data_IF_170687634481
#
_entry.id   IF_170687634481
#
_cell.length_a   1.000
_cell.length_b   1.000
_cell.length_c   1.000
_cell.angle_alpha   90.00
_cell.angle_beta   90.00
_cell.angle_gamma   90.00
#
_symmetry.space_group_name_H-M   'P 1'
#
loop_
_entity.id
_entity.type
_entity.pdbx_description
1 polymer ?
#
# COMPACT_ATOMS: atom_id res chain seq x y z
N UNK A 1 22.88 30.14 -53.12
CA UNK A 1 23.15 29.43 -52.03
C UNK A 1 23.47 30.73 -51.65
N UNK A 2 24.20 31.84 -51.82
CA UNK A 2 24.44 33.06 -51.48
C UNK A 2 24.17 34.11 -50.45
N UNK A 3 22.81 33.94 -50.07
CA UNK A 3 21.99 35.15 -49.41
C UNK A 3 21.57 34.46 -47.75
N UNK A 4 21.34 32.86 -47.74
CA UNK A 4 20.63 32.80 -46.23
C UNK A 4 21.39 32.04 -45.84
N UNK A 5 22.83 32.05 -44.90
CA UNK A 5 23.77 31.49 -44.67
C UNK A 5 23.31 30.45 -43.68
N UNK A 6 22.16 30.50 -42.55
CA UNK A 6 21.35 29.97 -41.67
C UNK A 6 20.34 29.58 -41.46
N UNK A 7 19.72 29.40 -42.79
CA UNK A 7 18.89 28.77 -43.96
C UNK A 7 18.61 26.77 -43.53
N UNK A 8 17.42 26.83 -42.09
CA UNK A 8 17.52 25.12 -41.49
C UNK A 8 17.41 24.12 -43.02
N UNK A 9 16.29 24.69 -43.85
CA UNK A 9 15.82 23.54 -45.04
C UNK A 9 17.21 23.56 -46.06
N UNK A 10 17.84 24.99 -46.10
CA UNK A 10 19.15 24.66 -47.30
C UNK A 10 20.27 24.28 -46.49
N UNK A 11 20.65 23.86 -45.46
CA UNK A 11 21.07 23.11 -44.56
C UNK A 11 20.78 21.56 -44.55
N UNK A 12 20.36 21.20 -44.18
CA UNK A 12 19.30 19.92 -44.85
C UNK A 12 19.69 19.39 -45.98
N UNK A 13 19.24 20.05 -46.71
CA UNK A 13 19.33 19.55 -48.57
C UNK A 13 20.76 19.91 -48.93
N UNK A 14 21.34 20.43 -48.08
CA UNK A 14 23.34 20.95 -48.46
C UNK A 14 24.03 19.35 -47.58
N UNK A 15 22.95 18.82 -46.55
CA UNK A 15 23.86 17.92 -46.09
C UNK A 15 23.76 16.62 -47.35
N UNK A 16 22.43 16.24 -47.47
CA UNK A 16 22.07 15.23 -47.78
C UNK A 16 22.66 15.00 -49.17
N UNK A 17 23.01 16.27 -49.77
CA UNK A 17 23.51 16.20 -51.37
C UNK A 17 25.27 15.85 -51.02
N UNK A 18 26.25 16.51 -49.81
CA UNK A 18 27.25 16.03 -49.37
C UNK A 18 27.19 14.65 -49.24
N UNK A 19 26.30 13.71 -48.78
CA UNK A 19 26.06 12.65 -48.68
C UNK A 19 26.12 11.47 -49.90
N UNK A 20 25.22 12.05 -50.57
CA UNK A 20 25.05 11.37 -51.71
C UNK A 20 26.33 11.45 -52.45
N UNK A 21 27.23 12.49 -52.65
CA UNK A 21 28.14 12.60 -53.39
C UNK A 21 29.38 11.69 -52.76
N UNK A 22 29.66 11.42 -51.54
CA UNK A 22 30.22 10.54 -50.97
C UNK A 22 31.45 11.61 -50.21
N UNK A 23 31.01 12.82 -50.11
CA UNK A 23 31.59 14.01 -49.30
C UNK A 23 31.01 13.31 -47.74
N UNK A 24 31.54 12.48 -47.00
CA UNK A 24 31.04 12.31 -45.74
C UNK A 24 31.55 13.44 -44.35
N UNK A 25 32.81 13.90 -45.26
CA UNK A 25 32.59 15.17 -43.89
C UNK A 25 32.82 16.22 -44.15
N UNK A 26 32.37 16.84 -45.40
CA UNK A 26 31.67 17.86 -46.04
C UNK A 26 29.93 17.33 -45.45
N UNK A 27 29.15 16.72 -45.22
CA UNK A 27 28.19 15.91 -44.82
C UNK A 27 28.16 16.18 -43.19
N UNK A 28 29.14 16.21 -42.57
CA UNK A 28 29.12 16.51 -40.67
C UNK A 28 29.03 17.70 -40.80
N UNK A 29 29.98 17.99 -41.34
CA UNK A 29 30.10 20.28 -41.26
C UNK A 29 29.23 20.53 -41.29
N UNK A 30 28.05 20.73 -42.57
CA UNK A 30 27.00 21.24 -42.58
C UNK A 30 25.59 20.95 -41.62
N UNK A 31 25.93 19.28 -40.92
CA UNK A 31 24.86 18.89 -39.83
C UNK A 31 25.74 19.58 -38.78
N UNK A 32 27.41 19.73 -38.74
CA UNK A 32 27.40 20.51 -37.23
C UNK A 32 27.11 22.29 -37.00
N UNK A 33 27.31 22.86 -38.55
CA UNK A 33 26.40 24.19 -38.90
C UNK A 33 24.92 24.06 -38.62
N UNK A 34 24.24 23.16 -38.74
CA UNK A 34 22.77 22.93 -38.56
C UNK A 34 22.70 22.80 -37.07
N UNK A 35 22.88 21.80 -36.38
CA UNK A 35 23.27 22.26 -34.73
C UNK A 35 23.46 23.42 -33.91
N UNK A 36 24.23 24.24 -34.87
CA UNK A 36 24.91 25.50 -34.01
C UNK A 36 24.10 26.45 -34.58
N UNK A 37 22.91 26.15 -35.31
CA UNK A 37 22.03 27.35 -35.87
C UNK A 37 20.21 27.20 -35.00
N UNK A 38 20.51 26.00 -34.12
CA UNK A 38 19.53 25.29 -33.58
C UNK A 38 17.88 25.24 -34.68
N UNK A 39 17.26 24.31 -33.81
CA UNK A 39 15.77 24.69 -34.51
C UNK A 39 14.69 23.97 -33.06
N UNK A 40 13.80 23.29 -33.93
CA UNK A 40 12.87 22.75 -33.36
C UNK A 40 13.39 21.15 -33.25
N UNK A 41 12.91 20.60 -32.07
CA UNK A 41 13.83 19.15 -31.06
C UNK A 41 13.87 17.96 -32.72
N UNK A 42 12.56 18.01 -32.93
CA UNK A 42 12.77 16.84 -34.17
C UNK A 42 13.82 16.82 -35.44
N UNK A 43 14.42 18.24 -35.87
CA UNK A 43 15.09 18.39 -36.71
C UNK A 43 16.67 18.57 -36.06
N UNK A 44 16.95 18.66 -34.65
CA UNK A 44 17.90 18.86 -34.33
C UNK A 44 18.33 17.31 -34.07
N UNK A 45 17.42 17.02 -33.44
CA UNK A 45 17.33 15.10 -33.24
C UNK A 45 17.73 14.43 -34.79
N UNK A 46 17.49 14.32 -35.70
CA UNK A 46 17.44 13.97 -36.93
C UNK A 46 19.02 13.97 -37.39
N UNK A 47 19.28 15.35 -37.23
CA UNK A 47 20.73 15.74 -37.19
C UNK A 47 21.81 15.21 -36.66
N UNK A 48 21.46 15.43 -35.20
CA UNK A 48 22.16 14.51 -33.98
C UNK A 48 22.40 12.95 -34.72
N UNK A 49 21.51 12.48 -34.48
CA UNK A 49 21.70 10.72 -35.30
C UNK A 49 21.88 10.71 -36.39
N UNK A 50 21.84 11.61 -37.76
CA UNK A 50 22.66 11.77 -38.99
C UNK A 50 24.42 11.76 -38.52
N UNK A 51 24.63 12.47 -38.02
CA UNK A 51 26.19 12.72 -37.40
C UNK A 51 26.99 12.03 -36.89
N UNK A 52 25.91 11.53 -36.16
CA UNK A 52 26.39 10.15 -35.36
C UNK A 52 27.01 9.18 -36.31
N UNK A 53 25.95 8.36 -37.21
CA UNK A 53 26.17 8.02 -38.50
C UNK A 53 27.32 7.92 -39.47
N UNK A 54 27.09 9.40 -39.53
CA UNK A 54 28.24 9.95 -40.44
C UNK A 54 29.71 9.77 -39.82
N UNK A 55 30.00 10.20 -38.77
CA UNK A 55 31.28 10.21 -37.82
C UNK A 55 31.42 8.61 -37.20
N UNK A 56 30.65 7.56 -37.19
CA UNK A 56 31.12 5.93 -37.31
C UNK A 56 31.33 5.35 -38.62
N UNK A 57 31.19 6.19 -39.85
CA UNK A 57 31.81 5.85 -41.16
C UNK A 57 32.70 6.41 -41.43
N UNK A 58 33.56 7.75 -40.73
CA UNK A 58 34.45 8.19 -40.74
C UNK A 58 35.64 7.86 -40.04
N UNK A 59 35.61 6.73 -38.93
CA UNK A 59 36.01 5.80 -37.93
C UNK A 59 36.05 7.01 -36.57
N UNK A 60 35.41 7.97 -36.54
CA UNK A 60 35.47 9.14 -35.45
C UNK A 60 34.08 8.70 -34.27
N UNK A 61 35.00 7.25 -33.28
CA UNK A 61 33.95 6.88 -32.67
C UNK A 61 33.37 7.65 -31.32
N UNK A 62 34.33 8.84 -30.58
CA UNK A 62 34.39 9.92 -29.94
C UNK A 62 33.77 10.64 -30.30
N UNK A 63 33.48 11.51 -31.21
CA UNK A 63 31.77 12.11 -31.66
C UNK A 63 30.90 11.24 -32.23
N UNK A 64 30.68 10.29 -32.77
CA UNK A 64 29.62 9.06 -32.54
C UNK A 64 28.84 9.01 -31.39
N UNK A 65 29.98 8.83 -30.28
CA UNK A 65 29.42 9.04 -29.07
C UNK A 65 28.95 10.25 -28.16
N UNK A 66 29.63 11.62 -28.55
CA UNK A 66 29.18 12.90 -28.33
C UNK A 66 27.54 13.29 -28.81
N UNK A 67 27.54 12.99 -30.32
CA UNK A 67 26.22 13.30 -31.28
C UNK A 67 25.19 12.45 -30.62
N UNK A 68 24.96 11.35 -29.91
CA UNK A 68 23.96 10.51 -29.97
C UNK A 68 23.72 10.83 -28.44
N UNK A 69 24.72 11.50 -27.36
CA UNK A 69 24.81 11.85 -25.63
C UNK A 69 23.61 12.94 -25.90
N UNK A 70 24.25 13.76 -26.97
CA UNK A 70 23.36 14.82 -27.04
C UNK A 70 22.05 14.47 -27.88
N UNK A 71 21.72 13.66 -28.55
CA UNK A 71 20.30 12.92 -28.85
C UNK A 71 19.64 12.42 -27.82
N UNK A 72 20.19 11.44 -27.15
CA UNK A 72 19.75 11.07 -25.66
C UNK A 72 18.67 12.10 -25.04
N UNK A 73 19.27 13.50 -24.62
CA UNK A 73 18.81 14.13 -24.05
C UNK A 73 17.28 14.96 -24.83
N UNK A 74 17.63 14.82 -26.18
CA UNK A 74 15.99 15.25 -27.25
C UNK A 74 15.28 13.76 -26.74
N UNK A 75 15.25 12.47 -27.25
CA UNK A 75 14.79 11.37 -27.40
C UNK A 75 13.92 10.81 -26.22
N UNK A 76 15.25 10.52 -25.29
CA UNK A 76 15.02 9.78 -23.94
C UNK A 76 15.32 8.45 -23.96
N UNK A 77 15.17 7.94 -22.79
CA UNK A 77 15.75 6.21 -22.75
C UNK A 77 15.30 5.10 -23.78
N UNK A 78 14.27 5.73 -24.40
CA UNK A 78 13.51 4.59 -25.25
C UNK A 78 13.89 4.88 -27.03
N UNK A 79 14.51 6.13 -27.39
CA UNK A 79 14.78 6.11 -28.16
C UNK A 79 15.89 5.83 -28.96
N UNK A 80 16.25 5.88 -30.63
CA UNK A 80 17.53 5.13 -31.16
C UNK A 80 18.85 5.68 -30.45
N UNK A 81 18.90 6.86 -29.95
CA UNK A 81 19.89 7.92 -29.46
C UNK A 81 20.18 6.64 -28.34
N UNK A 82 19.32 6.56 -27.46
CA UNK A 82 19.84 5.77 -25.53
C UNK A 82 19.79 3.82 -26.59
N UNK A 83 19.11 3.46 -27.23
CA UNK A 83 19.49 2.14 -27.82
C UNK A 83 20.70 2.14 -28.01
N UNK A 84 21.11 2.84 -29.11
CA UNK A 84 22.84 2.89 -30.00
C UNK A 84 23.91 3.07 -29.26
N UNK A 85 23.74 4.12 -28.54
CA UNK A 85 24.82 4.28 -27.36
C UNK A 85 25.24 3.21 -26.27
N UNK A 86 24.14 2.71 -25.65
CA UNK A 86 23.88 1.65 -24.67
C UNK A 86 24.43 0.45 -25.22
N UNK A 87 24.57 -0.24 -26.08
CA UNK A 87 25.84 -1.23 -26.90
C UNK A 87 27.24 -0.47 -27.07
N UNK A 88 27.89 0.90 -27.04
CA UNK A 88 28.92 1.45 -27.39
C UNK A 88 29.55 1.65 -25.95
N UNK A 89 28.64 2.31 -25.17
CA UNK A 89 29.33 2.89 -23.66
C UNK A 89 29.98 1.40 -23.15
N UNK A 90 30.99 1.60 -22.26
CA UNK A 90 31.37 0.62 -21.47
C UNK A 90 32.18 0.74 -20.37
N UNK A 91 32.81 2.17 -20.34
CA UNK A 91 33.44 2.44 -19.30
C UNK A 91 32.40 3.64 -18.05
N UNK A 92 32.75 4.06 -16.63
CA UNK A 92 31.99 4.71 -15.65
C UNK A 92 32.36 6.32 -16.07
N UNK A 93 33.54 7.07 -16.80
CA UNK A 93 32.72 8.02 -17.44
C UNK A 93 31.75 8.05 -18.41
N UNK A 94 31.46 7.63 -19.30
CA UNK A 94 30.60 7.53 -20.72
C UNK A 94 29.26 7.08 -20.13
N UNK A 95 28.86 6.35 -19.10
CA UNK A 95 27.85 5.66 -18.25
C UNK A 95 27.37 7.11 -17.37
N UNK A 96 28.11 7.94 -16.92
CA UNK A 96 28.42 9.19 -16.17
C UNK A 96 27.51 10.37 -17.54
N UNK A 97 28.10 10.58 -18.40
CA UNK A 97 27.63 11.35 -19.32
C UNK A 97 26.52 10.92 -19.90
N UNK A 98 25.87 9.47 -20.04
CA UNK A 98 24.72 8.94 -20.32
C UNK A 98 23.46 9.62 -19.37
N UNK A 99 23.95 9.58 -18.08
CA UNK A 99 23.31 9.65 -16.83
C UNK A 99 23.36 10.99 -16.43
N UNK A 100 24.05 12.33 -17.34
CA UNK A 100 23.66 13.35 -17.67
C UNK A 100 22.89 13.97 -18.71
N UNK A 101 22.84 13.28 -19.64
CA UNK A 101 21.85 13.55 -20.86
C UNK A 101 20.35 13.21 -20.36
N UNK A 102 20.02 11.86 -19.35
CA UNK A 102 19.22 11.79 -19.00
C UNK A 102 18.47 12.77 -18.29
N UNK A 103 19.28 13.19 -17.17
CA UNK A 103 18.76 14.56 -16.43
C UNK A 103 18.20 15.65 -17.43
N UNK A 104 19.24 16.01 -18.61
CA UNK A 104 18.89 17.16 -19.05
C UNK A 104 17.46 16.46 -20.03
N UNK A 105 16.72 15.56 -20.81
CA UNK A 105 16.33 15.08 -21.04
C UNK A 105 14.90 15.60 -19.63
N UNK A 106 15.03 15.06 -19.00
CA UNK A 106 13.98 15.01 -17.46
C UNK A 106 13.87 16.42 -17.46
N UNK A 107 14.81 17.13 -17.33
CA UNK A 107 14.50 18.81 -16.85
C UNK A 107 13.51 19.77 -18.23
N UNK A 108 13.35 18.69 -19.76
CA UNK A 108 12.88 19.35 -20.15
C UNK A 108 11.46 19.08 -20.94
N UNK A 109 11.08 17.13 -20.32
CA UNK A 109 10.05 17.08 -20.40
C UNK A 109 8.98 17.85 -18.55
N UNK A 110 10.13 18.49 -18.40
CA UNK A 110 9.10 18.68 -16.76
C UNK A 110 8.31 19.75 -17.05
N UNK A 111 9.14 20.64 -18.06
CA UNK A 111 8.54 22.25 -18.65
C UNK A 111 7.34 21.98 -19.60
N UNK A 112 7.65 20.95 -20.68
CA UNK A 112 6.52 20.09 -21.77
C UNK A 112 5.84 19.42 -21.10
N UNK A 113 5.69 18.64 -19.88
CA UNK A 113 4.73 17.67 -19.58
C UNK A 113 4.61 16.46 -20.03
N UNK A 114 5.70 16.06 -20.51
CA UNK A 114 5.74 15.04 -21.31
C UNK A 114 6.25 13.97 -20.79
N UNK A 115 6.16 12.14 -21.30
CA UNK A 115 6.23 11.49 -20.07
C UNK A 115 7.75 11.10 -19.71
N UNK A 116 7.91 11.17 -17.99
CA UNK A 116 9.45 11.11 -17.45
C UNK A 116 9.58 9.74 -16.52
N UNK A 117 8.26 8.77 -16.68
CA UNK A 117 8.71 7.42 -15.96
C UNK A 117 9.90 6.53 -16.09
N UNK A 118 9.62 6.28 -17.75
CA UNK A 118 10.97 5.49 -18.00
C UNK A 118 12.41 6.30 -17.78
N UNK A 119 12.42 7.19 -17.84
CA UNK A 119 13.84 8.13 -17.97
C UNK A 119 14.21 8.50 -16.20
N UNK A 120 13.28 8.71 -15.28
CA UNK A 120 13.55 8.21 -13.86
C UNK A 120 13.90 6.36 -13.55
N UNK A 121 13.11 5.77 -14.47
CA UNK A 121 13.79 4.31 -14.19
C UNK A 121 14.92 4.04 -14.53
N UNK A 122 15.67 4.32 -16.04
CA UNK A 122 16.46 3.88 -16.39
C UNK A 122 17.94 4.93 -16.10
N UNK A 123 17.47 6.06 -15.32
CA UNK A 123 18.68 7.07 -14.67
C UNK A 123 18.71 6.07 -13.33
N UNK A 124 18.20 6.06 -13.00
CA UNK A 124 18.36 5.15 -11.40
C UNK A 124 18.74 3.85 -11.60
N UNK A 125 18.92 3.01 -12.56
CA UNK A 125 19.40 2.16 -13.27
C UNK A 125 20.92 1.71 -13.69
N UNK A 126 21.09 3.32 -14.29
CA UNK A 126 22.34 3.73 -14.63
C UNK A 126 22.88 4.38 -13.38
N UNK A 127 22.52 4.83 -12.35
CA UNK A 127 23.25 5.28 -10.90
C UNK A 127 23.52 3.84 -10.38
N UNK A 128 23.01 3.05 -10.39
CA UNK A 128 23.10 2.01 -9.39
C UNK A 128 23.95 0.84 -9.75
N UNK A 129 23.77 0.57 -11.06
CA UNK A 129 23.98 -1.26 -11.49
C UNK A 129 25.53 -0.48 -12.46
N UNK A 130 25.27 0.74 -13.08
CA UNK A 130 26.75 1.14 -13.84
C UNK A 130 27.66 1.90 -13.20
N UNK A 131 27.19 3.14 -12.48
CA UNK A 131 27.74 3.88 -11.62
C UNK A 131 28.45 3.66 -10.22
N UNK A 132 27.45 2.49 -9.44
CA UNK A 132 27.63 2.28 -8.73
C UNK A 132 27.42 3.08 -7.18
N UNK A 133 26.32 4.45 -7.29
CA UNK A 133 25.94 5.24 -6.76
C UNK A 133 24.64 4.94 -6.36
N UNK A 134 23.89 4.20 -4.92
CA UNK A 134 22.79 3.51 -5.10
C UNK A 134 21.81 4.84 -4.13
N UNK A 135 22.78 5.52 -3.74
CA UNK A 135 21.61 7.05 -2.82
C UNK A 135 21.43 7.94 -3.77
N UNK A 136 22.10 8.03 -5.18
CA UNK A 136 21.66 8.91 -6.33
C UNK A 136 20.25 8.41 -6.64
N UNK A 137 20.43 6.91 -7.34
CA UNK A 137 19.62 6.30 -7.63
C UNK A 137 18.11 6.24 -6.41
N UNK A 138 18.25 6.32 -5.75
CA UNK A 138 17.34 6.50 -4.52
C UNK A 138 16.32 7.51 -4.65
N UNK A 139 17.51 8.46 -4.85
CA UNK A 139 17.08 9.69 -4.92
C UNK A 139 16.32 10.18 -5.99
N UNK A 140 16.44 9.85 -6.94
CA UNK A 140 16.23 10.10 -8.47
C UNK A 140 14.74 9.01 -8.63
N UNK A 141 14.64 8.34 -7.93
CA UNK A 141 13.31 7.23 -8.10
C UNK A 141 12.29 7.52 -6.92
N UNK A 142 12.75 8.72 -5.63
CA UNK A 142 11.79 9.51 -4.93
C UNK A 142 10.96 10.49 -5.51
N UNK A 143 12.61 11.45 -5.97
CA UNK A 143 12.11 12.36 -6.63
C UNK A 143 10.95 12.05 -8.10
N UNK A 144 11.19 11.24 -9.03
CA UNK A 144 9.82 10.49 -9.91
C UNK A 144 8.80 10.04 -9.51
N UNK A 145 8.80 9.53 -8.79
CA UNK A 145 7.41 9.04 -7.47
C UNK A 145 6.25 10.55 -7.18
N UNK A 146 7.34 11.37 -6.69
CA UNK A 146 6.67 12.83 -6.40
C UNK A 146 6.11 13.98 -7.89
N UNK A 147 6.95 13.44 -8.70
CA UNK A 147 6.57 14.06 -10.12
C UNK A 147 5.29 13.66 -10.62
N UNK A 148 5.59 12.01 -10.83
CA UNK A 148 4.34 11.23 -11.87
C UNK A 148 3.20 11.44 -10.84
N UNK A 149 3.28 11.13 -9.66
CA UNK A 149 1.89 11.39 -9.06
C UNK A 149 1.50 9.93 -8.80
N UNK A 150 2.01 8.88 -9.79
CA UNK A 150 1.21 7.18 -9.45
C UNK A 150 2.58 6.71 -10.26
N UNK A 151 3.61 6.23 -9.72
CA UNK A 151 4.75 5.76 -9.99
C UNK A 151 5.05 3.99 -9.15
N UNK A 152 3.62 3.26 -9.62
CA UNK A 152 3.88 1.60 -8.68
C UNK A 152 5.18 1.39 -9.96
N UNK A 153 5.59 1.21 -11.05
CA UNK A 153 7.11 0.80 -11.10
C UNK A 153 8.15 1.49 -10.47
N UNK A 154 7.91 2.93 -10.30
CA UNK A 154 9.15 3.25 -9.97
C UNK A 154 9.13 2.78 -8.71
N UNK A 155 8.27 2.76 -7.76
CA UNK A 155 8.07 2.31 -6.18
C UNK A 155 8.52 0.85 -6.42
N UNK A 156 8.30 -0.02 -7.78
CA UNK A 156 8.79 -1.37 -6.95
C UNK A 156 10.38 -1.21 -7.17
N UNK A 157 11.26 -0.65 -8.36
CA UNK A 157 12.45 -0.47 -8.14
C UNK A 157 13.21 0.29 -7.11
N UNK A 158 12.49 1.50 -6.00
CA UNK A 158 12.76 1.80 -4.86
C UNK A 158 12.71 0.79 -4.31
N UNK A 159 11.80 0.01 -3.74
CA UNK A 159 12.04 -0.90 -3.23
C UNK A 159 12.70 -1.49 -3.38
N UNK A 160 13.45 -2.28 -4.36
CA UNK A 160 14.68 -3.34 -4.56
C UNK A 160 15.92 -2.37 -4.14
N UNK A 161 15.79 -0.78 -4.57
CA UNK A 161 17.05 -0.15 -4.28
C UNK A 161 17.47 -0.07 -2.87
N UNK A 162 16.15 0.05 -1.87
CA UNK A 162 16.41 -0.23 -0.73
C UNK A 162 16.88 -1.15 0.35
N UNK A 163 16.39 -2.20 -0.62
CA UNK A 163 16.70 -3.20 0.23
C UNK A 163 17.82 -3.63 -0.26
N UNK A 164 18.39 -3.45 -1.40
CA UNK A 164 20.04 -3.30 -2.05
C UNK A 164 21.24 -2.64 -1.04
N UNK A 165 20.66 -1.67 -0.33
CA UNK A 165 21.29 -0.57 0.29
C UNK A 165 20.83 -0.79 1.85
N UNK A 166 20.32 -2.33 2.54
CA UNK A 166 19.94 -2.26 3.73
C UNK A 166 18.87 -1.42 4.28
N UNK A 167 18.63 -0.57 3.74
CA UNK A 167 17.47 0.49 4.28
C UNK A 167 15.79 -0.78 4.12
N UNK A 168 16.07 -1.67 4.68
CA UNK A 168 14.44 -2.75 5.08
C UNK A 168 13.43 -2.08 5.50
N UNK A 169 14.01 -1.09 6.49
CA UNK A 169 12.26 -0.21 7.29
C UNK A 169 11.49 0.60 5.78
N UNK A 170 12.50 1.40 5.40
CA UNK A 170 11.95 2.02 4.21
C UNK A 170 11.34 1.25 2.92
N UNK A 171 12.00 0.11 2.45
CA UNK A 171 11.59 -0.88 1.85
C UNK A 171 10.48 -1.23 2.30
N UNK A 172 10.04 -1.47 3.29
CA UNK A 172 8.78 -1.96 4.35
C UNK A 172 7.98 -0.91 4.06
N UNK A 173 7.96 0.53 4.09
CA UNK A 173 7.12 1.82 4.31
C UNK A 173 6.37 1.49 2.93
N UNK A 174 7.69 1.53 1.80
CA UNK A 174 6.82 2.17 0.99
C UNK A 174 5.98 0.67 -0.34
N UNK A 175 6.36 -0.81 0.24
CA UNK A 175 5.69 -1.63 -0.02
C UNK A 175 4.05 -1.98 0.27
N UNK A 176 3.97 -1.49 2.00
CA UNK A 176 2.75 -0.98 2.71
C UNK A 176 2.39 -0.12 2.04
N UNK A 177 2.24 1.14 1.72
CA UNK A 177 1.55 2.17 0.94
C UNK A 177 1.22 1.51 -0.63
N UNK A 178 1.73 0.98 -1.20
CA UNK A 178 1.84 0.20 -2.25
C UNK A 178 0.58 -0.89 -2.20
N UNK A 179 0.39 -1.62 -1.13
CA UNK A 179 -0.62 -2.57 -0.72
C UNK A 179 -1.70 -1.88 -0.32
N UNK A 180 -1.65 -0.80 0.38
CA UNK A 180 -2.91 0.06 1.04
C UNK A 180 -3.45 0.26 -0.20
N UNK A 181 -2.88 0.79 -1.42
CA UNK A 181 -3.57 1.43 -2.54
C UNK A 181 -4.06 0.10 -3.78
N UNK A 182 -3.36 -0.93 -3.79
CA UNK A 182 -3.53 -2.05 -4.73
C UNK A 182 -3.12 -3.64 -3.74
N UNK A 183 -4.22 -3.74 -2.71
CA UNK A 183 -4.36 -5.07 -1.63
C UNK A 183 -4.36 -6.17 -2.78
N UNK A 184 -4.49 -6.36 -3.79
CA UNK A 184 -5.08 -7.32 -4.76
C UNK A 184 -3.94 -7.78 -5.80
N UNK A 185 -2.48 -6.95 -5.27
CA UNK A 185 -1.34 -7.29 -6.02
C UNK A 185 -0.32 -8.81 -5.50
N UNK A 186 -1.20 -9.66 -6.22
CA UNK A 186 0.23 -10.78 -5.31
C UNK A 186 1.41 -10.73 -5.40
N UNK A 187 2.51 -9.86 -6.21
CA UNK A 187 3.41 -9.72 -6.63
C UNK A 187 4.06 -8.86 -5.30
N UNK A 188 2.85 -7.90 -5.03
CA UNK A 188 3.79 -6.77 -4.24
C UNK A 188 3.53 -7.75 -2.20
N UNK A 189 2.69 -8.70 -2.44
CA UNK A 189 3.24 -9.25 -0.95
C UNK A 189 4.26 -10.24 -1.27
N UNK A 190 4.16 -10.72 -2.37
CA UNK A 190 5.69 -11.65 -2.01
C UNK A 190 7.20 -10.60 -1.67
N UNK A 191 6.73 -9.31 -2.68
CA UNK A 191 7.95 -8.04 -2.10
C UNK A 191 8.43 -8.08 -0.98
N UNK A 192 7.24 -7.99 -0.29
CA UNK A 192 6.72 -7.88 1.53
C UNK A 192 7.14 -8.93 1.90
N UNK A 193 6.84 -10.09 1.48
CA UNK A 193 7.54 -11.57 2.34
C UNK A 193 8.56 -11.50 1.85
N UNK A 194 9.45 -11.11 0.99
CA UNK A 194 11.33 -11.04 0.91
C UNK A 194 11.65 -10.39 1.57
N UNK A 195 11.15 -8.73 1.67
CA UNK A 195 11.80 -7.65 2.43
C UNK A 195 12.07 -7.89 3.55
N UNK A 196 10.62 -8.90 4.31
CA UNK A 196 10.80 -9.10 6.15
C UNK A 196 11.83 -10.11 5.87
N UNK A 197 12.13 -10.90 5.07
CA UNK A 197 13.12 -12.03 5.64
C UNK A 197 14.75 -11.35 5.19
N UNK A 198 14.43 -10.68 4.45
CA UNK A 198 16.35 -9.94 4.48
C UNK A 198 16.15 -8.91 4.97
N UNK A 199 15.09 -8.46 6.55
CA UNK A 199 15.42 -7.96 7.66
C UNK A 199 15.44 -8.48 9.07
N UNK A 200 15.26 -10.21 8.77
CA UNK A 200 15.49 -11.28 9.78
C UNK A 200 14.18 -11.34 10.73
N UNK A 201 12.81 -10.65 9.81
CA UNK A 201 11.75 -11.14 10.24
C UNK A 201 11.11 -12.19 9.56
N UNK A 202 11.43 -13.50 9.70
CA UNK A 202 10.54 -14.49 8.91
C UNK A 202 9.78 -14.96 9.54
N UNK A 203 8.44 -14.42 10.12
CA UNK A 203 7.71 -14.46 11.22
C UNK A 203 6.36 -13.89 10.27
N UNK A 204 7.28 -12.67 10.15
CA UNK A 204 6.34 -11.43 9.59
C UNK A 204 6.35 -11.90 7.83
N UNK A 205 7.49 -12.29 7.70
CA UNK A 205 7.99 -12.66 6.19
C UNK A 205 6.60 -14.12 5.45
N UNK A 206 6.45 -14.89 6.29
CA UNK A 206 5.13 -16.19 6.64
C UNK A 206 4.06 -15.38 6.51
N UNK A 207 3.94 -14.18 7.19
CA UNK A 207 2.62 -13.70 7.65
C UNK A 207 1.88 -12.84 6.29
N UNK A 208 2.92 -12.50 5.46
CA UNK A 208 2.56 -11.64 4.43
C UNK A 208 2.18 -12.51 3.22
N UNK A 209 2.55 -13.85 3.05
CA UNK A 209 2.05 -15.35 1.80
C UNK A 209 0.78 -14.90 2.44
N UNK A 210 0.49 -15.26 3.54
CA UNK A 210 -1.53 -15.57 3.64
C UNK A 210 -2.48 -14.69 2.37
N UNK A 211 -2.44 -13.72 2.31
CA UNK A 211 -3.15 -12.53 1.82
C UNK A 211 -2.82 -13.54 0.23
N UNK A 212 -1.67 -13.78 -0.35
CA UNK A 212 -1.78 -14.64 -1.76
C UNK A 212 -2.54 -15.72 -1.36
N UNK A 213 -2.88 -16.55 -0.62
CA UNK A 213 -3.36 -17.62 -1.11
C UNK A 213 -5.00 -17.35 -0.80
N UNK A 214 -5.57 -16.59 -0.50
CA UNK A 214 -6.81 -15.53 -0.58
C UNK A 214 -7.40 -15.34 -1.45
N UNK A 215 -6.15 -15.03 -2.18
CA UNK A 215 -6.48 -14.36 -3.73
C UNK A 215 -6.42 -15.55 -4.80
N UNK A 216 -5.74 -16.29 -4.33
CA UNK A 216 -5.73 -18.18 -5.30
C UNK A 216 -4.16 -17.37 -6.55
N UNK A 217 -3.72 -16.79 -5.85
CA UNK A 217 -2.37 -16.62 -6.51
C UNK A 217 -0.77 -16.97 -6.16
N UNK A 218 -1.06 -18.70 -5.39
CA UNK A 218 -0.38 -19.33 -4.43
C UNK A 218 0.46 -20.24 -5.16
N UNK A 219 1.33 -19.72 -5.68
CA UNK A 219 2.84 -20.57 -5.98
C UNK A 219 3.11 -21.91 -4.99
N UNK A 220 3.75 -22.92 -5.75
CA UNK A 220 3.99 -24.12 -4.87
C UNK A 220 5.17 -23.83 -3.56
N UNK A 221 5.93 -22.67 -4.06
CA UNK A 221 6.58 -22.72 -3.42
C UNK A 221 5.87 -21.64 -1.83
N UNK A 222 5.30 -20.89 -2.38
CA UNK A 222 4.42 -20.08 -1.17
C UNK A 222 3.72 -21.24 -0.55
N UNK A 223 3.09 -22.42 -0.92
CA UNK A 223 2.55 -23.39 -0.40
C UNK A 223 3.25 -24.59 0.72
N UNK A 224 3.99 -24.18 0.09
CA UNK A 224 5.30 -25.50 0.98
C UNK A 224 5.79 -24.33 2.31
N UNK A 225 6.18 -23.45 1.87
CA UNK A 225 6.26 -22.05 3.10
C UNK A 225 5.01 -22.13 3.98
N UNK A 226 3.95 -21.80 3.78
CA UNK A 226 2.50 -21.72 4.27
C UNK A 226 2.51 -23.43 5.15
N UNK A 227 3.32 -24.23 4.96
CA UNK A 227 2.68 -25.43 5.50
C UNK A 227 3.55 -25.68 5.99
N UNK A 228 4.54 -25.37 6.02
CA UNK A 228 5.90 -25.33 7.46
C UNK A 228 5.39 -24.49 8.56
N UNK A 229 3.99 -23.59 8.25
CA UNK A 229 4.19 -22.51 9.50
C UNK A 229 3.07 -22.94 10.25
N UNK A 230 3.52 -22.91 12.03
CA UNK A 230 2.74 -23.30 12.85
C UNK A 230 2.23 -21.89 13.49
N UNK A 231 0.29 -21.72 13.06
CA UNK A 231 0.22 -20.75 13.52
C UNK A 231 0.13 -20.28 15.34
N UNK A 232 0.53 -19.32 16.11
CA UNK A 232 0.22 -19.20 17.22
C UNK A 232 -0.42 -18.15 17.56
N UNK A 233 -1.71 -17.71 17.49
CA UNK A 233 -2.75 -16.87 17.45
C UNK A 233 -3.03 -16.31 18.66
N UNK A 234 -2.52 -17.42 20.07
CA UNK A 234 -3.28 -17.00 21.35
C UNK A 234 -1.24 -16.23 22.16
N UNK A 235 -0.66 -17.11 21.10
CA UNK A 235 1.32 -16.42 21.71
C UNK A 235 1.11 -14.81 21.83
N UNK A 236 0.17 -13.97 21.71
CA UNK A 236 0.43 -12.51 21.41
C UNK A 236 0.90 -11.66 22.57
N UNK A 237 1.56 -10.46 22.88
CA UNK A 237 1.80 -10.08 24.56
C UNK A 237 0.83 -9.34 24.54
N UNK A 238 0.56 -9.45 25.83
CA UNK A 238 -0.66 -8.30 26.40
C UNK A 238 -0.09 -7.01 26.05
N UNK A 239 -1.89 -6.47 25.59
CA UNK A 239 -1.82 -5.15 24.69
C UNK A 239 -1.59 -5.27 23.80
N UNK A 240 -0.89 -6.24 23.34
CA UNK A 240 -1.11 -5.79 21.46
C UNK A 240 -1.62 -5.12 20.49
N UNK A 241 -3.07 -5.92 20.86
CA UNK A 241 -4.37 -5.30 20.67
C UNK A 241 -5.18 -4.78 20.96
N UNK A 242 -4.36 -3.80 22.18
CA UNK A 242 -5.39 -2.82 23.13
C UNK A 242 -5.77 -1.47 22.12
N UNK A 243 -6.63 -0.69 22.64
CA UNK A 243 -7.60 -0.17 21.50
C UNK A 243 -6.70 0.80 20.72
N UNK A 244 -5.73 1.81 21.21
CA UNK A 244 -5.14 2.57 20.42
C UNK A 244 -4.38 1.99 19.20
N UNK A 245 -4.51 0.34 19.17
CA UNK A 245 -3.61 -0.44 18.43
C UNK A 245 -4.72 -0.50 17.46
N UNK A 246 -5.60 -0.94 17.79
CA UNK A 246 -7.14 -1.56 16.83
C UNK A 246 -7.49 -0.59 15.89
N UNK A 247 -7.51 0.79 16.69
CA UNK A 247 -7.98 2.07 15.78
C UNK A 247 -6.74 2.55 14.92
N UNK A 248 -5.89 2.00 15.39
CA UNK A 248 -4.73 2.39 13.72
C UNK A 248 -4.60 0.82 12.54
N UNK A 249 -5.44 -0.07 12.84
CA UNK A 249 -5.60 -0.80 11.99
C UNK A 249 -6.96 -0.84 11.40
N UNK A 250 -7.86 -0.16 12.10
CA UNK A 250 -9.36 0.67 11.34
C UNK A 250 -8.88 1.62 11.46
N UNK A 251 -8.88 2.22 10.03
CA UNK A 251 -8.81 3.43 9.55
C UNK A 251 -10.32 3.95 9.54
N UNK A 252 -10.74 4.70 10.29
CA UNK A 252 -12.06 5.02 10.22
C UNK A 252 -12.09 6.59 9.52
N UNK A 253 -12.77 6.67 8.75
CA UNK A 253 -13.64 8.39 8.98
C UNK A 253 -14.44 9.27 9.50
N UNK A 254 -14.13 10.35 9.53
CA UNK A 254 -14.91 11.07 10.63
C UNK A 254 -15.91 10.69 11.43
N UNK A 255 -17.12 9.90 10.82
CA UNK A 255 -18.15 9.43 11.02
C UNK A 255 -18.25 7.95 11.43
N UNK A 256 -17.22 7.14 11.08
CA UNK A 256 -17.20 6.17 12.15
C UNK A 256 -16.43 6.45 13.68
N UNK A 257 -15.92 7.51 13.29
CA UNK A 257 -14.80 7.55 14.46
C UNK A 257 -16.01 8.11 15.95
N UNK A 258 -17.26 9.12 15.45
CA UNK A 258 -18.33 9.65 16.02
C UNK A 258 -18.96 8.84 16.21
N UNK A 259 -19.36 7.55 15.68
CA UNK A 259 -20.35 6.68 16.02
C UNK A 259 -19.39 5.90 17.34
N UNK A 260 -18.17 5.60 17.15
CA UNK A 260 -17.38 4.52 18.42
C UNK A 260 -17.44 5.25 18.87
N UNK A 261 -17.79 6.88 19.23
CA UNK A 261 -17.56 7.46 20.67
C UNK A 261 -18.78 7.36 21.06
N UNK A 262 -19.84 7.57 20.36
CA UNK A 262 -20.87 7.66 20.76
C UNK A 262 -21.51 5.41 21.49
N UNK A 263 -20.94 4.79 20.80
CA UNK A 263 -21.50 3.58 21.47
C UNK A 263 -20.55 3.44 22.96
N UNK A 264 -19.54 3.92 22.94
CA UNK A 264 -18.64 4.28 24.14
C UNK A 264 -19.10 4.81 25.35
N UNK A 265 -19.93 5.74 25.24
CA UNK A 265 -20.80 6.43 25.87
C UNK A 265 -22.10 5.48 26.51
N UNK A 266 -22.69 5.20 25.68
CA UNK A 266 -23.68 4.20 25.77
C UNK A 266 -23.10 2.97 26.47
N UNK A 267 -22.20 2.44 26.09
CA UNK A 267 -21.72 0.97 26.79
C UNK A 267 -21.95 0.72 28.10
N UNK A 268 -21.86 1.60 28.96
CA UNK A 268 -22.34 1.42 30.73
C UNK A 268 -23.92 0.88 30.84
N UNK A 269 -24.36 1.38 30.08
CA UNK A 269 -25.95 1.66 30.56
C UNK A 269 -26.62 0.44 29.44
N UNK A 270 -25.71 -0.18 28.24
CA UNK A 270 -26.44 -1.05 27.49
C UNK A 270 -27.44 -2.73 28.17
N UNK A 271 -26.51 -2.79 29.39
CA UNK A 271 -27.16 -3.78 30.02
C UNK A 271 -28.87 -3.88 30.42
N UNK A 272 -28.74 -2.27 30.80
CA UNK A 272 -30.02 -1.96 31.70
C UNK A 272 -31.17 -1.82 30.40
N UNK A 273 -30.87 -1.45 29.17
CA UNK A 273 -31.69 -1.30 27.95
C UNK A 273 -32.24 -2.45 27.55
N UNK A 274 -31.01 -3.28 27.25
CA UNK A 274 -31.08 -4.45 26.52
C UNK A 274 -30.56 -5.59 27.36
N UNK A 275 -31.48 -5.91 28.19
CA UNK A 275 -30.88 -7.41 29.29
C UNK A 275 -31.15 -8.51 28.78
N UNK A 276 -29.35 -8.93 29.41
CA UNK A 276 -28.63 -10.43 28.76
C UNK A 276 -30.23 -11.71 28.60
N UNK A 277 -30.23 -12.14 27.43
CA UNK A 277 -31.88 -13.18 27.40
C UNK A 277 -30.72 -14.64 27.33
N UNK A 278 -30.42 -15.10 28.29
CA UNK A 278 -29.65 -16.63 28.98
C UNK A 278 -30.90 -17.49 28.87
N UNK A 279 -31.63 -17.62 28.31
CA UNK A 279 -32.80 -18.57 28.38
C UNK A 279 -32.94 -18.85 26.87
N UNK A 280 -32.47 -18.05 26.12
CA UNK A 280 -32.60 -18.33 24.70
C UNK A 280 -31.51 -19.32 24.21
N UNK A 281 -30.43 -19.31 25.48
CA UNK A 281 -29.35 -20.28 25.20
C UNK A 281 -29.51 -21.65 25.95
N UNK A 282 -30.24 -21.77 26.78
CA UNK A 282 -30.56 -22.46 27.72
C UNK A 282 -29.75 -22.75 28.65
N UNK A 283 -29.47 -21.22 29.12
CA UNK A 283 -28.86 -21.28 29.87
C UNK A 283 -29.35 -20.45 31.43
N UNK A 284 -28.65 -20.33 32.53
CA UNK A 284 -28.84 -19.30 33.40
C UNK A 284 -27.63 -19.00 33.64
N UNK A 285 -27.40 -18.10 35.01
CA UNK A 285 -26.33 -16.94 34.95
C UNK A 285 -25.57 -17.46 36.18
N UNK A 286 -26.04 -19.14 36.67
CA UNK A 286 -25.26 -20.09 37.28
C UNK A 286 -23.95 -20.81 36.40
N UNK A 287 -24.96 -20.79 35.17
CA UNK A 287 -24.30 -21.88 33.85
C UNK A 287 -22.70 -21.08 33.94
N UNK A 288 -22.01 -19.80 34.07
CA UNK A 288 -21.38 -18.69 33.77
C UNK A 288 -19.92 -19.89 34.14
N UNK A 289 -19.18 -19.76 33.15
CA UNK A 289 -17.57 -20.44 33.88
C UNK A 289 -16.49 -19.69 34.60
N UNK A 290 -16.15 -20.41 35.56
CA UNK A 290 -15.82 -20.17 37.02
C UNK A 290 -14.59 -19.73 36.48
N UNK A 291 -14.07 -18.52 37.50
CA UNK A 291 -12.48 -17.70 37.32
C UNK A 291 -11.93 -18.41 38.19
N UNK A 292 -12.17 -19.17 39.34
CA UNK A 292 -11.35 -20.10 40.05
C UNK A 292 -10.96 -21.36 39.79
N UNK A 293 -11.80 -22.03 38.75
CA UNK A 293 -11.77 -23.44 38.45
C UNK A 293 -11.81 -23.47 36.82
N UNK A 294 -11.25 -22.42 36.65
CA UNK A 294 -11.15 -21.91 34.63
C UNK A 294 -11.07 -23.51 33.87
N UNK A 295 -11.95 -24.11 33.22
CA UNK A 295 -11.80 -24.57 32.37
C UNK A 295 -10.35 -23.96 30.94
N UNK A 296 -10.59 -24.83 29.79
CA UNK A 296 -9.26 -24.44 28.77
C UNK A 296 -9.69 -23.15 28.12
N UNK A 297 -11.11 -23.18 27.44
CA UNK A 297 -11.92 -22.20 26.97
C UNK A 297 -12.22 -20.92 27.81
N UNK A 298 -12.18 -20.78 28.95
CA UNK A 298 -11.76 -19.77 29.53
C UNK A 298 -10.70 -19.32 30.05
N UNK A 299 -9.85 -19.97 29.82
CA UNK A 299 -8.50 -19.66 30.01
C UNK A 299 -7.52 -18.81 28.85
N UNK A 300 -8.14 -19.41 27.51
CA UNK A 300 -7.83 -19.03 26.16
C UNK A 300 -8.44 -17.77 26.23
N UNK A 301 -10.03 -17.63 26.42
CA UNK A 301 -10.57 -16.06 26.35
C UNK A 301 -10.18 -15.17 27.51
N UNK A 302 -9.56 -15.59 28.40
CA UNK A 302 -8.79 -14.49 29.42
C UNK A 302 -7.33 -14.42 29.06
N UNK A 303 -6.80 -14.75 27.87
CA UNK A 303 -5.35 -14.42 27.33
C UNK A 303 -5.71 -14.01 26.70
N UNK A 304 -6.76 -14.16 25.71
CA UNK A 304 -7.46 -13.19 24.24
C UNK A 304 -7.41 -11.51 25.11
N UNK A 305 -8.37 -11.24 26.27
CA UNK A 305 -8.79 -10.37 26.75
C UNK A 305 -7.80 -9.63 26.99
N UNK A 306 -6.83 -10.36 27.75
CA UNK A 306 -5.32 -9.68 28.31
C UNK A 306 -4.39 -9.01 26.84
N UNK A 307 -4.32 -9.43 25.60
CA UNK A 307 -4.04 -9.07 24.30
C UNK A 307 -4.47 -8.04 24.24
N UNK A 308 -6.19 -8.17 24.04
CA UNK A 308 -7.05 -6.71 23.36
C UNK A 308 -7.23 -5.96 24.73
N UNK A 309 -6.41 -5.98 26.22
CA UNK A 309 -6.55 -5.07 26.93
C UNK A 309 -8.45 -4.92 27.70
N UNK A 310 -9.11 -5.61 27.01
CA UNK A 310 -10.77 -5.99 28.12
C UNK A 310 -10.52 -6.31 29.02
N UNK A 311 -11.05 -5.68 30.19
CA UNK A 311 -10.76 -6.02 31.68
C UNK A 311 -12.12 -6.55 32.32
N UNK A 312 -13.36 -6.64 32.02
CA UNK A 312 -14.26 -7.63 32.15
C UNK A 312 -15.64 -7.81 30.91
N UNK A 313 -15.65 -9.92 31.67
CA UNK A 313 -16.65 -9.71 30.71
C UNK A 313 -16.95 -11.45 31.17
N UNK A 314 -18.37 -11.91 31.03
CA UNK A 314 -18.70 -13.45 31.53
C UNK A 314 -19.17 -13.95 30.29
N UNK A 315 -18.34 -15.26 30.62
CA UNK A 315 -18.11 -16.31 29.57
C UNK A 315 -19.18 -17.40 29.74
N UNK A 316 -19.97 -18.24 28.99
CA UNK A 316 -21.06 -19.00 29.02
C UNK A 316 -20.96 -20.41 27.93
N UNK A 317 -20.82 -21.27 28.01
CA UNK A 317 -21.25 -22.53 27.12
C UNK A 317 -22.40 -22.92 27.06
N UNK A 318 -23.16 -22.71 25.70
CA UNK A 318 -24.26 -23.35 25.25
C UNK A 318 -24.21 -24.53 23.93
N UNK A 319 -25.30 -25.24 24.08
CA UNK A 319 -25.86 -26.67 22.90
C UNK A 319 -26.71 -25.84 22.02
N UNK A 320 -26.95 -24.88 22.01
CA UNK A 320 -27.95 -24.49 20.85
C UNK A 320 -27.30 -24.36 19.52
N UNK A 321 -27.71 -25.13 18.49
CA UNK A 321 -27.27 -25.16 17.17
C UNK A 321 -27.21 -24.25 16.44
N UNK A 322 -27.92 -23.81 16.54
CA UNK A 322 -28.64 -22.72 15.49
C UNK A 322 -27.94 -21.07 16.24
N UNK A 323 -27.12 -20.98 16.93
CA UNK A 323 -26.36 -20.35 17.10
C UNK A 323 -24.88 -20.05 17.40
N UNK A 324 -24.05 -19.37 16.19
CA UNK A 324 -23.04 -18.97 16.70
C UNK A 324 -21.80 -18.36 17.82
N UNK A 325 -20.94 -17.73 18.36
CA UNK A 325 -20.55 -17.25 19.07
C UNK A 325 -20.89 -15.88 19.14
N UNK A 326 -21.56 -15.33 20.46
CA UNK A 326 -22.00 -13.97 20.21
C UNK A 326 -22.03 -12.96 21.46
N UNK A 327 -22.80 -11.80 22.05
CA UNK A 327 -22.25 -11.51 22.94
C UNK A 327 -24.09 -11.25 23.32
N UNK A 328 -23.94 -11.14 24.97
CA UNK A 328 -25.25 -10.59 25.64
C UNK A 328 -24.55 -9.60 26.42
N UNK A 329 -26.20 -8.61 26.43
CA UNK A 329 -25.80 -7.03 26.98
C UNK A 329 -26.29 -7.30 28.37
N UNK A 330 -25.09 -7.33 28.97
CA UNK A 330 -25.52 -7.92 30.62
C UNK A 330 -24.69 -6.62 31.28
N UNK A 331 -24.86 -6.58 32.61
CA UNK A 331 -24.29 -6.28 33.84
C UNK A 331 -23.01 -5.72 33.22
N UNK A 332 -22.55 -6.78 33.11
CA UNK A 332 -21.02 -7.57 32.41
C UNK A 332 -21.25 -8.31 31.27
N UNK A 333 -21.00 -7.42 29.80
CA UNK A 333 -21.17 -8.57 28.83
C UNK A 333 -20.81 -9.97 28.86
N UNK A 334 -21.67 -10.54 28.46
CA UNK A 334 -21.69 -12.07 28.57
C UNK A 334 -21.26 -12.90 27.54
N UNK A 335 -19.71 -13.65 26.48
CA UNK A 335 -19.81 -13.92 25.75
C UNK A 335 -20.66 -15.58 25.63
N UNK A 336 -21.21 -15.62 24.85
CA UNK A 336 -21.80 -16.62 24.79
C UNK A 336 -21.13 -17.89 23.64
N UNK A 337 -20.13 -18.69 23.90
CA UNK A 337 -19.87 -19.33 23.00
C UNK A 337 -20.64 -21.54 23.07
N UNK A 338 -20.68 -21.45 22.08
CA UNK A 338 -21.34 -22.53 21.06
C UNK A 338 -20.02 -24.13 21.84
N UNK A 339 -20.62 -25.25 22.39
CA UNK A 339 -19.70 -26.56 22.89
C UNK A 339 -19.23 -26.69 22.18
N UNK A 340 -19.59 -27.05 20.65
CA UNK A 340 -18.95 -27.38 19.37
C UNK A 340 -17.65 -26.66 18.94
N UNK A 341 -17.88 -25.23 19.25
CA UNK A 341 -15.74 -24.46 19.39
C UNK A 341 -14.78 -25.05 19.92
N UNK A 342 -15.56 -25.62 21.38
CA UNK A 342 -14.42 -26.45 21.93
C UNK A 342 -13.70 -27.96 21.07
N UNK A 343 -14.34 -27.99 20.16
CA UNK A 343 -13.59 -29.02 19.52
C UNK A 343 -12.55 -28.95 18.14
N UNK A 344 -12.98 -27.46 18.10
CA UNK A 344 -12.10 -27.08 17.20
C UNK A 344 -10.65 -27.06 17.35
N UNK A 345 -9.28 -27.22 16.32
CA UNK A 345 -7.91 -26.61 16.71
C UNK A 345 -8.23 -25.61 17.05
N UNK A 346 -7.02 -25.27 18.11
CA UNK A 346 -6.74 -24.11 19.22
C UNK A 346 -6.98 -22.66 18.11
N UNK A 347 -6.14 -22.78 17.00
CA UNK A 347 -6.24 -21.53 15.80
C UNK A 347 -7.41 -21.13 15.45
N UNK A 348 -8.83 -22.06 15.18
CA UNK A 348 -10.26 -21.92 15.12
C UNK A 348 -10.70 -21.05 16.42
N UNK A 349 -10.55 -21.75 17.51
CA UNK A 349 -10.86 -21.05 18.87
C UNK A 349 -10.89 -19.51 18.91
N UNK A 350 -9.35 -19.03 18.98
CA UNK A 350 -9.07 -17.98 18.86
C UNK A 350 -9.24 -17.29 17.54
N UNK A 351 -9.37 -17.54 16.34
CA UNK A 351 -10.34 -16.69 15.60
C UNK A 351 -11.88 -16.56 15.97
N UNK A 352 -12.44 -17.07 16.47
CA UNK A 352 -14.36 -16.92 17.02
C UNK A 352 -14.31 -16.38 18.22
N UNK A 353 -13.05 -16.49 19.09
CA UNK A 353 -13.41 -15.59 20.23
C UNK A 353 -12.85 -14.46 20.11
N UNK A 354 -11.90 -13.94 19.66
CA UNK A 354 -10.76 -12.86 19.39
C UNK A 354 -11.59 -11.59 18.75
N UNK A 355 -12.74 -11.93 17.95
CA UNK A 355 -13.69 -11.42 17.78
C UNK A 355 -14.54 -10.29 18.80
N UNK A 356 -15.65 -11.19 19.29
CA UNK A 356 -16.36 -10.60 20.64
C UNK A 356 -15.82 -9.75 21.19
N UNK A 357 -14.11 -10.29 21.81
CA UNK A 357 -13.12 -9.53 22.80
C UNK A 357 -12.79 -8.42 22.21
N UNK A 358 -12.37 -8.32 20.74
CA UNK A 358 -12.23 -6.72 20.03
C UNK A 358 -13.15 -6.30 19.74
N UNK A 359 -14.64 -6.67 20.01
CA UNK A 359 -15.53 -5.74 20.10
C UNK A 359 -15.78 -4.89 21.37
N UNK A 360 -15.51 -5.92 22.65
CA UNK A 360 -15.83 -5.40 23.66
C UNK A 360 -14.63 -4.74 23.90
N UNK A 361 -13.23 -4.42 23.68
CA UNK A 361 -12.11 -3.80 23.76
C UNK A 361 -12.39 -2.49 22.81
N UNK A 362 -12.86 -2.41 22.04
CA UNK A 362 -13.82 -0.61 21.33
C UNK A 362 -15.13 -0.84 21.44
N UNK A 363 -15.63 -1.37 23.05
CA UNK A 363 -17.30 -0.27 22.92
C UNK A 363 -18.19 -0.90 21.72
N UNK A 364 -18.13 -1.96 21.00
CA UNK A 364 -18.81 -2.18 19.86
C UNK A 364 -19.71 -3.55 20.44
N UNK A 365 -19.61 -4.06 21.56
CA UNK A 365 -20.65 -5.20 21.72
C UNK A 365 -21.82 -5.11 21.33
N UNK A 366 -22.52 -3.68 21.09
CA UNK A 366 -23.67 -3.16 20.84
C UNK A 366 -24.51 -4.26 19.70
N UNK A 367 -23.07 -3.78 18.52
CA UNK A 367 -23.32 -4.69 17.40
C UNK A 367 -22.87 -5.62 17.06
N UNK A 368 -22.41 -6.72 17.99
CA UNK A 368 -22.63 -7.91 17.99
C UNK A 368 -24.10 -8.77 18.50
N UNK A 369 -24.45 -7.84 19.23
CA UNK A 369 -26.27 -8.16 19.73
C UNK A 369 -27.74 -7.44 18.99
N UNK A 370 -26.94 -6.52 18.53
CA UNK A 370 -28.57 -5.82 18.33
C UNK A 370 -28.20 -5.69 16.29
N UNK A 371 -29.24 -5.88 15.68
CA UNK A 371 -29.71 -5.35 14.13
C UNK A 371 -29.19 -4.32 13.89
N UNK A 372 -28.78 -4.15 12.70
CA UNK A 372 -28.43 -2.50 11.95
C UNK A 372 -29.54 -1.69 12.19
N UNK A 373 -30.66 -1.82 12.31
CA UNK A 373 -31.74 -1.25 12.41
C UNK A 373 -31.83 -0.72 13.70
N UNK A 374 -31.78 -1.51 15.10
CA UNK A 374 -31.60 -1.44 16.23
C UNK A 374 -30.48 0.00 16.63
N UNK A 375 -29.29 -0.64 15.91
CA UNK A 375 -28.17 -0.19 16.19
C UNK A 375 -28.41 1.23 15.56
N UNK A 376 -29.15 1.71 14.57
CA UNK A 376 -29.34 2.59 13.78
C UNK A 376 -30.13 3.94 14.84
N UNK A 377 -31.22 2.96 15.54
CA UNK A 377 -31.75 3.77 15.66
C UNK A 377 -31.80 4.19 17.39
N UNK A 378 -31.18 3.54 18.13
CA UNK A 378 -30.06 3.51 19.62
C UNK A 378 -29.33 4.78 19.06
N UNK A 379 -28.73 4.67 18.23
CA UNK A 379 -27.44 5.80 17.69
C UNK A 379 -28.34 7.09 17.60
N UNK A 380 -29.53 6.81 16.33
CA UNK A 380 -30.08 8.59 16.28
C UNK A 380 -31.25 8.91 17.32
N UNK A 381 -31.04 8.20 18.43
CA UNK A 381 -31.75 8.40 19.58
C UNK A 381 -30.55 9.16 20.84
N UNK A 382 -29.72 8.74 20.82
CA UNK A 382 -28.45 9.28 21.45
C UNK A 382 -27.86 10.30 20.67
N UNK A 383 -28.20 11.23 19.15
CA UNK A 383 -27.52 12.25 18.87
C UNK A 383 -28.89 13.28 19.13
N UNK A 384 -29.98 12.46 19.18
CA UNK A 384 -31.46 13.46 19.67
C UNK A 384 -31.10 14.02 20.96
N UNK A 385 -30.11 13.79 22.11
CA UNK A 385 -30.00 14.24 22.97
C UNK A 385 -29.46 15.89 23.45
N UNK A 386 -29.02 15.91 21.83
CA UNK A 386 -28.08 16.94 21.45
C UNK A 386 -28.86 17.90 20.22
N UNK A 387 -29.47 16.86 19.07
CA UNK A 387 -29.87 17.68 18.66
C UNK A 387 -31.59 16.89 18.17
N UNK A 388 -32.24 17.77 18.49
CA UNK A 388 -33.71 17.30 18.45
C UNK A 388 -34.32 16.45 17.75
N UNK A 389 -33.94 17.46 16.32
CA UNK A 389 -34.81 16.25 15.06
C UNK A 389 -34.05 15.48 14.14
N UNK A 390 -32.93 15.01 14.82
CA UNK A 390 -31.77 14.33 14.11
C UNK A 390 -32.49 12.97 13.44
N UNK A 391 -32.36 12.42 12.29
CA UNK A 391 -32.97 11.04 11.79
C UNK A 391 -34.43 11.38 11.78
N UNK A 392 -34.92 11.87 11.49
CA UNK A 392 -36.62 12.40 11.48
C UNK A 392 -37.09 11.32 10.42
N UNK A 393 -38.19 10.84 10.62
CA UNK A 393 -38.37 9.38 9.54
C UNK A 393 -37.66 8.32 9.28
N UNK A 394 -36.86 8.58 10.41
CA UNK A 394 -35.97 7.06 10.15
C UNK A 394 -36.52 5.86 10.74
N UNK A 395 -37.51 6.10 11.74
CA UNK A 395 -38.35 5.10 12.42
C UNK A 395 -39.46 6.16 13.22
N UNK A 396 -41.19 5.25 13.89
CA UNK A 396 -41.52 6.16 14.62
C UNK A 396 -41.13 7.28 15.51
N UNK A 397 -41.87 7.92 15.40
CA UNK A 397 -41.10 9.38 16.34
C UNK A 397 -41.06 9.05 17.62
N UNK A 398 -42.24 8.25 18.41
CA UNK A 398 -43.09 7.67 19.67
C UNK A 398 -41.64 6.89 19.85
N UNK A 399 -41.07 5.96 19.23
CA UNK A 399 -40.19 5.10 19.34
C UNK A 399 -38.42 5.79 19.41
N UNK A 400 -38.36 6.56 18.54
CA UNK A 400 -37.08 7.09 19.09
C UNK A 400 -37.02 8.21 19.95
N UNK A 401 -38.28 9.11 20.80
CA UNK A 401 -37.98 9.74 21.96
C UNK A 401 -38.28 8.99 22.67
N UNK A 402 -39.16 7.56 22.92
CA UNK A 402 -38.78 6.69 23.89
C UNK A 402 -37.33 6.16 24.37
N UNK A 403 -37.20 5.74 23.29
CA UNK A 403 -34.95 5.40 23.00
C UNK A 403 -34.72 6.51 23.96
N UNK A 404 -34.40 7.50 23.61
CA UNK A 404 -33.63 8.91 24.43
C UNK A 404 -34.44 8.92 25.56
N UNK A 405 -35.51 8.66 25.91
CA UNK A 405 -35.73 9.17 26.94
C UNK A 405 -35.25 7.42 28.35
N UNK A 406 -34.92 6.53 27.32
CA UNK A 406 -34.39 5.61 28.36
C UNK A 406 -32.81 5.78 28.73
N UNK A 407 -32.49 6.29 27.65
CA UNK A 407 -30.77 6.51 27.48
C UNK A 407 -30.82 7.71 28.25
N UNK A 408 -31.42 8.39 28.71
CA UNK A 408 -31.04 9.96 29.74
C UNK A 408 -31.36 9.58 30.97
N UNK A 409 -32.29 8.44 30.85
CA UNK A 409 -32.58 7.80 32.49
C UNK A 409 -31.61 7.13 32.82
N UNK A 410 -31.28 6.48 32.10
CA UNK A 410 -29.94 5.64 32.47
C UNK A 410 -28.33 6.14 32.44
N UNK A 411 -27.98 7.02 31.96
CA UNK A 411 -26.78 7.69 31.49
C UNK A 411 -26.42 8.54 33.32
N UNK A 412 -25.10 8.84 33.34
CA UNK A 412 -24.46 9.29 34.61
C UNK A 412 -25.03 10.45 34.79
#
# INVERSE_FOLDING_TARGET
MKNQPTNVLALRQLATLHESEGDLGGALRVLERLLSVGGEDTILLDARLRAARLADRLGDESGAVTHLLAAVDLDGPAGEAALGLKVRISSPPEWNAYAQALEGYLARQRNAGGPVEAAYLDLSRVLADRLRDLDRAILVLERGITETGDGHTLRAELVRRLRASGRIDDALSELRMLLRETPTMPSGWRELSRTFDEGGHRAAGDAALCPIEVLDAVSEADLLRLQGRVPKPAALAEGTLAPPQLERLFRHGPAERALFEILAILSPILGKMFPADFESYGLTARDRESTKSPTPIRTLATGLARIFATKEFDLFVHRVRSRGVGVELGSSPAIMVPAAVLEFPEPHQVFLLARPIAALALHLEASEKLTPRELEVLVAAAVRISHGNYAQGLTSEDELEGQKKLILKHLP
#
